data_IF_805099373374
#
_entry.id   IF_805099373374
#
_cell.length_a   1.000
_cell.length_b   1.000
_cell.length_c   1.000
_cell.angle_alpha   90.00
_cell.angle_beta   90.00
_cell.angle_gamma   90.00
#
_symmetry.space_group_name_H-M   'P 1'
#
loop_
_entity.id
_entity.type
_entity.pdbx_description
1 polymer ?
#
# COMPACT_ATOMS: atom_id res chain seq x y z
N UNK A 1 6.76 8.75 5.49
CA UNK A 1 5.79 8.17 5.55
C UNK A 1 5.35 7.12 7.52
N UNK A 2 6.54 6.50 7.75
CA UNK A 2 7.10 5.58 8.84
C UNK A 2 6.69 6.52 9.91
N UNK A 3 7.26 7.64 9.96
CA UNK A 3 7.28 8.39 11.42
C UNK A 3 5.85 8.94 11.45
N UNK A 4 5.11 9.12 10.80
CA UNK A 4 4.22 9.89 10.61
C UNK A 4 2.85 8.62 10.91
N UNK A 5 2.74 8.17 10.18
CA UNK A 5 1.54 6.92 10.14
C UNK A 5 1.59 5.53 11.18
N UNK A 6 2.56 4.94 11.42
CA UNK A 6 2.68 3.73 12.34
C UNK A 6 2.44 4.44 13.58
N UNK A 7 3.41 5.17 13.88
CA UNK A 7 3.15 5.78 15.88
C UNK A 7 1.42 5.84 15.78
N UNK A 8 0.59 5.90 14.96
CA UNK A 8 -0.91 6.07 14.88
C UNK A 8 -1.87 5.03 14.86
N UNK A 9 -0.84 3.77 14.62
CA UNK A 9 -1.35 2.33 14.33
C UNK A 9 -2.78 2.71 13.59
N UNK A 10 -2.54 3.32 12.34
CA UNK A 10 -3.52 3.47 11.10
C UNK A 10 -3.49 1.54 10.38
N UNK A 11 -4.82 0.90 10.49
CA UNK A 11 -5.08 0.05 9.76
C UNK A 11 -5.04 0.22 8.25
N UNK A 12 -5.17 1.81 7.76
CA UNK A 12 -5.91 1.55 5.70
C UNK A 12 -5.53 3.00 6.06
N UNK A 13 -4.79 2.71 4.48
CA UNK A 13 -4.53 4.07 3.53
C UNK A 13 -5.68 4.41 2.58
N UNK A 14 -6.64 5.53 2.32
CA UNK A 14 -6.90 5.64 1.14
C UNK A 14 -7.07 6.59 0.26
N UNK A 15 -6.49 6.22 -0.91
CA UNK A 15 -5.83 6.58 -2.11
C UNK A 15 -6.81 6.53 -3.42
N UNK A 16 -7.11 8.21 -3.43
CA UNK A 16 -7.87 8.50 -4.27
C UNK A 16 -7.29 8.89 -6.23
N UNK A 17 -7.28 8.02 -6.98
CA UNK A 17 -6.44 8.41 -8.27
C UNK A 17 -6.64 10.02 -8.30
N UNK A 18 -8.05 10.64 -8.55
CA UNK A 18 -8.44 12.04 -9.10
C UNK A 18 -7.90 12.29 -7.55
N UNK A 19 -7.69 12.63 -6.70
CA UNK A 19 -7.17 13.57 -5.78
C UNK A 19 -8.39 14.32 -5.24
N UNK A 20 -8.40 15.52 -4.96
CA UNK A 20 -10.09 16.64 -4.39
C UNK A 20 -10.85 16.42 -5.17
N UNK A 21 -10.07 16.82 -6.75
CA UNK A 21 -10.76 17.45 -7.84
C UNK A 21 -10.64 16.29 -9.38
N UNK A 22 -11.66 15.95 -9.63
CA UNK A 22 -11.44 15.10 -10.84
C UNK A 22 -11.25 15.98 -12.19
N UNK A 23 -11.61 16.97 -12.28
CA UNK A 23 -11.53 18.25 -13.32
C UNK A 23 -9.63 18.71 -13.97
N UNK A 24 -9.40 18.39 -12.37
CA UNK A 24 -8.22 18.98 -12.45
C UNK A 24 -6.91 18.03 -12.84
N UNK A 25 -7.35 17.02 -12.62
CA UNK A 25 -6.29 15.35 -13.10
C UNK A 25 -6.81 15.02 -14.48
N UNK A 26 -8.34 15.12 -15.01
CA UNK A 26 -8.85 14.10 -15.73
C UNK A 26 -8.39 14.17 -17.40
N UNK A 27 -8.13 15.51 -18.03
CA UNK A 27 -7.14 15.74 -19.28
C UNK A 27 -5.68 15.18 -19.18
N UNK A 28 -5.04 15.30 -17.76
CA UNK A 28 -3.72 14.47 -17.86
C UNK A 28 -3.58 13.52 -17.74
N UNK A 29 -4.73 12.93 -17.02
CA UNK A 29 -4.65 11.43 -17.22
C UNK A 29 -5.08 10.65 -18.61
N UNK A 30 -5.95 11.29 -19.17
CA UNK A 30 -6.56 10.72 -20.46
C UNK A 30 -5.13 11.02 -21.60
N UNK A 31 -4.87 11.90 -21.12
CA UNK A 31 -3.54 12.34 -22.51
C UNK A 31 -2.32 10.93 -22.26
N UNK A 32 -1.71 10.87 -21.01
CA UNK A 32 -1.53 9.67 -20.38
C UNK A 32 -1.73 8.68 -20.79
N UNK A 33 -3.11 8.28 -20.79
CA UNK A 33 -3.67 7.04 -20.96
C UNK A 33 -3.32 6.64 -22.48
N UNK A 34 -4.01 8.00 -23.20
CA UNK A 34 -3.55 7.55 -24.82
C UNK A 34 -2.31 7.57 -25.55
N UNK A 35 -1.47 7.90 -24.76
CA UNK A 35 0.03 8.19 -24.61
C UNK A 35 0.65 6.67 -24.84
N UNK A 36 -0.04 6.16 -23.59
CA UNK A 36 0.60 4.84 -23.05
C UNK A 36 -0.26 3.54 -23.54
N UNK A 37 -1.14 3.77 -24.33
CA UNK A 37 -2.60 2.70 -24.84
C UNK A 37 -3.06 2.12 -23.68
N UNK A 38 -3.53 2.90 -22.83
CA UNK A 38 -4.06 2.43 -21.52
C UNK A 38 -6.05 3.15 -21.66
N UNK A 39 -7.04 2.76 -21.69
CA UNK A 39 -7.91 2.68 -21.11
C UNK A 39 -8.56 4.25 -21.01
N UNK A 40 -9.08 5.10 -21.60
CA UNK A 40 -9.43 6.23 -21.60
C UNK A 40 -10.56 6.43 -20.83
N UNK A 41 -10.48 6.38 -19.59
CA UNK A 41 -11.88 6.71 -18.32
C UNK A 41 -12.07 8.53 -18.34
N UNK A 42 -14.28 8.20 -18.07
CA UNK A 42 -14.46 9.60 -18.20
C UNK A 42 -14.60 9.89 -17.24
N UNK A 43 -15.06 9.04 -16.18
CA UNK A 43 -15.28 9.04 -14.67
C UNK A 43 -14.44 9.30 -13.06
N UNK A 44 -13.16 9.11 -13.92
CA UNK A 44 -12.18 8.75 -13.00
C UNK A 44 -10.93 8.77 -13.70
N UNK A 45 -10.03 8.96 -13.22
CA UNK A 45 -8.40 8.64 -13.34
C UNK A 45 -7.84 7.56 -13.57
N UNK A 46 -6.61 7.24 -14.23
CA UNK A 46 -5.73 6.08 -13.92
C UNK A 46 -5.28 6.08 -12.53
N UNK A 47 -5.14 4.95 -11.81
CA UNK A 47 -4.69 4.37 -10.35
C UNK A 47 -3.67 4.51 -10.04
N UNK A 48 -3.17 5.55 -9.26
CA UNK A 48 -1.79 6.07 -8.93
C UNK A 48 -0.89 5.05 -8.51
N UNK A 49 -0.66 4.49 -9.30
CA UNK A 49 0.07 2.70 -8.93
C UNK A 49 1.73 3.32 -8.24
N UNK A 50 2.15 4.23 -8.86
CA UNK A 50 3.35 5.03 -8.44
C UNK A 50 3.44 5.12 -7.02
N UNK A 51 2.42 5.46 -6.85
CA UNK A 51 1.69 5.99 -4.88
C UNK A 51 1.91 4.94 -4.17
N UNK A 52 0.86 3.80 -4.64
CA UNK A 52 0.19 2.51 -3.85
C UNK A 52 1.90 1.72 -3.52
N UNK A 53 2.94 1.72 -4.70
CA UNK A 53 3.95 0.94 -4.86
C UNK A 53 4.96 1.73 -3.56
N UNK A 54 5.42 3.05 -3.50
CA UNK A 54 5.28 3.43 -2.43
C UNK A 54 5.09 3.26 -0.98
N UNK A 55 4.15 3.40 -1.29
CA UNK A 55 3.33 3.10 0.33
C UNK A 55 3.33 1.70 0.94
N UNK A 56 3.14 0.72 -0.20
CA UNK A 56 3.73 -0.58 0.45
C UNK A 56 5.08 -0.98 0.25
N UNK A 57 6.28 -0.50 -0.81
CA UNK A 57 7.38 -0.54 -0.17
C UNK A 57 7.82 0.26 1.16
N UNK A 58 7.25 0.95 1.68
CA UNK A 58 7.76 2.04 2.58
C UNK A 58 6.88 1.64 4.12
N UNK A 59 5.47 0.84 4.00
CA UNK A 59 4.48 0.79 5.47
C UNK A 59 4.11 -0.63 4.91
N UNK A 60 4.12 -1.08 4.12
CA UNK A 60 4.07 -2.82 3.76
C UNK A 60 4.83 -3.71 4.69
N UNK A 61 4.42 -4.92 4.83
CA UNK A 61 5.22 -6.13 5.14
C UNK A 61 6.06 -6.23 4.30
N UNK A 62 7.40 -6.42 4.72
CA UNK A 62 8.57 -6.75 3.18
C UNK A 62 8.40 -7.77 2.79
N UNK A 63 8.44 -8.03 1.79
CA UNK A 63 7.85 -9.14 0.75
C UNK A 63 9.07 -9.78 0.65
N UNK A 64 9.19 -10.60 1.81
CA UNK A 64 10.30 -11.99 1.66
C UNK A 64 9.63 -13.16 0.65
N UNK A 65 10.31 -13.06 -0.14
CA UNK A 65 10.13 -14.14 -1.15
C UNK A 65 10.43 -15.41 -0.37
N UNK A 66 9.34 -15.83 0.56
CA UNK A 66 9.77 -17.23 1.06
C UNK A 66 9.88 -18.92 -0.09
N UNK A 67 11.29 -18.94 -0.05
CA UNK A 67 11.07 -20.41 -0.53
C UNK A 67 10.29 -21.21 -0.15
N UNK A 68 8.93 -21.72 -0.76
CA UNK A 68 8.38 -22.92 -0.60
C UNK A 68 8.90 -24.28 0.30
N UNK A 69 9.97 -24.52 0.17
CA UNK A 69 10.89 -25.48 0.41
C UNK A 69 11.39 -25.25 2.03
N UNK A 70 11.20 -23.70 2.64
CA UNK A 70 11.89 -23.29 3.86
C UNK A 70 10.97 -23.32 4.62
N UNK A 71 9.58 -22.68 3.87
CA UNK A 71 8.42 -22.72 5.07
C UNK A 71 8.22 -24.11 5.85
N UNK A 72 8.18 -24.92 5.62
CA UNK A 72 7.83 -26.31 6.53
C UNK A 72 8.95 -26.70 7.51
N UNK A 73 10.13 -25.87 7.82
CA UNK A 73 11.07 -26.15 8.32
C UNK A 73 10.84 -25.47 10.05
N UNK A 74 10.11 -24.36 9.78
CA UNK A 74 10.28 -22.90 10.74
C UNK A 74 8.94 -23.20 11.65
N UNK A 75 7.54 -23.84 11.37
CA UNK A 75 7.14 -24.23 11.93
C UNK A 75 7.16 -25.54 13.39
N UNK A 76 8.95 -26.04 13.19
CA UNK A 76 9.13 -27.30 13.70
C UNK A 76 9.74 -26.36 15.22
N UNK A 77 9.93 -25.13 15.19
CA UNK A 77 11.35 -24.95 15.81
C UNK A 77 11.01 -23.60 16.80
N UNK A 78 9.46 -23.56 17.86
CA UNK A 78 9.70 -22.56 18.87
C UNK A 78 9.09 -23.13 19.81
N UNK A 79 9.95 -23.79 20.92
CA UNK A 79 9.89 -24.12 22.27
C UNK A 79 11.09 -23.92 22.52
N UNK A 80 11.55 -23.14 23.38
CA UNK A 80 11.94 -22.65 24.65
C UNK A 80 13.29 -21.13 24.65
N UNK A 81 12.72 -20.50 25.60
CA UNK A 81 13.51 -19.71 26.56
C UNK A 81 14.45 -18.50 25.43
N UNK A 82 14.21 -17.02 25.86
CA UNK A 82 14.88 -16.22 27.05
C UNK A 82 14.29 -14.72 26.92
N UNK A 83 13.97 -13.95 28.15
CA UNK A 83 13.59 -13.01 28.56
C UNK A 83 14.86 -11.85 27.63
N UNK A 84 14.45 -10.70 26.96
CA UNK A 84 15.33 -9.84 27.09
C UNK A 84 14.23 -8.35 26.54
N UNK A 85 14.59 -7.28 27.28
CA UNK A 85 13.93 -6.53 26.93
C UNK A 85 13.40 -5.58 26.35
N UNK A 86 12.56 -6.21 25.44
CA UNK A 86 11.90 -5.35 24.26
C UNK A 86 10.81 -4.21 24.34
N UNK A 87 11.33 -3.05 24.16
CA UNK A 87 10.72 -2.20 23.21
C UNK A 87 9.96 -2.40 22.80
N UNK A 88 8.51 -2.20 23.09
CA UNK A 88 7.16 -2.24 22.05
C UNK A 88 7.30 -1.50 21.16
N UNK A 89 8.02 -1.86 20.18
CA UNK A 89 7.95 -1.60 18.79
C UNK A 89 6.84 -2.01 17.93
N UNK A 90 5.59 -1.53 18.37
CA UNK A 90 4.22 -2.14 18.04
C UNK A 90 3.89 -1.52 17.04
N UNK A 91 5.06 -0.87 15.94
CA UNK A 91 4.52 -0.47 14.83
C UNK A 91 4.25 -1.51 13.80
N UNK A 92 3.02 -2.04 14.15
CA UNK A 92 2.77 -3.32 12.60
C UNK A 92 2.32 -2.50 11.50
N UNK A 93 2.72 -3.25 10.75
CA UNK A 93 3.15 -2.78 9.05
C UNK A 93 1.33 -2.69 8.65
N UNK A 94 1.01 -1.80 7.63
CA UNK A 94 0.34 -1.21 6.96
C UNK A 94 -0.26 -3.16 6.01
N UNK A 95 -1.80 -3.05 6.63
CA UNK A 95 -2.58 -3.92 6.55
C UNK A 95 -3.01 -4.18 4.87
N UNK A 96 -3.88 -2.94 5.18
CA UNK A 96 -4.29 -2.45 3.73
C UNK A 96 -4.44 -1.37 2.70
N UNK A 97 -4.06 -1.50 1.58
CA UNK A 97 -3.96 -0.25 0.75
C UNK A 97 -5.12 -0.19 -0.32
N UNK A 98 -6.06 0.70 -0.67
CA UNK A 98 -7.24 0.72 -0.90
C UNK A 98 -7.30 2.06 -2.18
N UNK A 99 -7.30 1.87 -3.19
CA UNK A 99 -7.09 3.01 -4.27
C UNK A 99 -8.71 3.07 -4.91
N UNK A 100 -9.69 4.28 -4.48
CA UNK A 100 -10.88 3.88 -4.54
C UNK A 100 -11.39 5.03 -5.79
N UNK A 101 -12.19 4.94 -6.23
CA UNK A 101 -12.66 6.34 -6.82
C UNK A 101 -14.60 6.33 -5.84
N UNK A 102 -14.55 7.53 -5.66
CA UNK A 102 -15.97 7.70 -5.03
C UNK A 102 -16.76 8.62 -6.00
N UNK A 103 -17.63 8.59 -6.52
CA UNK A 103 -18.22 9.12 -7.54
C UNK A 103 -18.68 10.37 -7.35
N UNK A 104 -18.73 11.31 -7.91
CA UNK A 104 -18.88 12.51 -8.46
C UNK A 104 -20.29 12.36 -8.75
N UNK A 105 -21.23 13.33 -8.29
CA UNK A 105 -22.84 13.41 -8.71
C UNK A 105 -22.92 14.37 -9.80
#
# INVERSE_FOLDING_TARGET
>A
LVNSYLPHKRKWIILFPEGGFLYKRLQTSQNYAKKNGYPVLKHTTLPRIGAMKTILDTLGEPYEHVDPNVASVIDSVSDNNQQDHQIEDSSQPLKWVVDITLAYK
#
